data_IF_431953792528
#
_entry.id   IF_431953792528
#
_cell.length_a   1.000
_cell.length_b   1.000
_cell.length_c   1.000
_cell.angle_alpha   90.00
_cell.angle_beta   90.00
_cell.angle_gamma   90.00
#
_symmetry.space_group_name_H-M   'P 1'
#
loop_
_entity.id
_entity.type
_entity.pdbx_description
1 polymer ?
#
# COMPACT_ATOMS: atom_id res chain seq x y z
N UNK A 1 -16.62 3.09 10.06
CA UNK A 1 -15.34 2.92 10.25
C UNK A 1 -14.66 3.03 11.49
N UNK A 2 -13.57 2.30 11.97
CA UNK A 2 -12.81 2.27 12.88
C UNK A 2 -11.64 3.00 12.76
N UNK A 3 -10.70 4.44 13.70
CA UNK A 3 -9.75 4.90 12.97
C UNK A 3 -9.01 4.81 12.44
N UNK A 4 -8.50 3.60 13.22
CA UNK A 4 -7.06 2.66 12.48
C UNK A 4 -7.33 1.86 11.45
N UNK A 5 -8.63 1.18 11.26
CA UNK A 5 -8.63 1.01 9.85
C UNK A 5 -8.96 1.97 9.13
N UNK A 6 -9.67 3.26 9.16
CA UNK A 6 -10.12 4.15 8.40
C UNK A 6 -8.50 5.21 7.61
N UNK A 7 -7.41 5.13 8.62
CA UNK A 7 -5.91 5.42 8.36
C UNK A 7 -5.37 4.31 7.53
N UNK A 8 -5.61 3.16 7.97
CA UNK A 8 -4.90 1.88 7.12
C UNK A 8 -4.63 1.72 5.78
N UNK A 9 -6.08 2.17 5.55
CA UNK A 9 -6.87 1.31 4.58
C UNK A 9 -5.73 2.20 3.39
N UNK A 10 -6.29 3.63 3.44
CA UNK A 10 -5.87 4.08 2.39
C UNK A 10 -4.32 4.31 1.93
N UNK A 11 -3.69 4.05 3.29
CA UNK A 11 -2.21 4.04 3.13
C UNK A 11 -1.60 3.05 2.40
N UNK A 12 -2.18 1.86 2.67
CA UNK A 12 -2.41 0.45 1.92
C UNK A 12 -2.84 0.54 0.68
N UNK A 13 -3.47 0.96 0.31
CA UNK A 13 -4.10 1.55 -1.29
C UNK A 13 -3.47 1.93 -2.24
N UNK A 14 -2.86 3.10 -1.42
CA UNK A 14 -2.03 3.84 -2.27
C UNK A 14 -1.02 3.44 -2.48
N UNK A 15 -0.27 3.10 -1.40
CA UNK A 15 1.56 2.59 -1.43
C UNK A 15 1.01 1.08 -3.30
N UNK A 16 0.21 -0.15 -2.96
CA UNK A 16 0.03 -0.90 -3.55
C UNK A 16 -0.35 -0.24 -5.42
N UNK A 17 -1.00 0.53 -5.37
CA UNK A 17 -1.54 1.57 -6.51
C UNK A 17 -0.40 2.05 -7.31
N UNK A 18 -0.02 2.62 -6.52
CA UNK A 18 0.92 3.87 -7.31
C UNK A 18 2.43 3.14 -8.21
N UNK A 19 2.73 2.30 -7.49
CA UNK A 19 3.74 1.42 -8.06
C UNK A 19 3.51 -0.13 -8.42
N UNK A 20 2.21 -0.11 -8.26
CA UNK A 20 1.48 -1.74 -8.90
C UNK A 20 2.17 -2.80 -7.79
N UNK A 21 2.59 -2.85 -6.91
CA UNK A 21 3.41 -3.59 -6.07
C UNK A 21 2.48 -5.04 -6.06
N UNK A 22 2.73 -6.35 -5.75
CA UNK A 22 1.55 -7.10 -5.12
C UNK A 22 1.35 -6.70 -3.74
N UNK A 23 0.27 -7.08 -3.22
CA UNK A 23 -0.21 -6.90 -2.05
C UNK A 23 0.37 -7.87 -1.14
N UNK A 24 0.99 -8.78 -1.66
CA UNK A 24 1.89 -9.58 -0.31
C UNK A 24 3.15 -8.76 -0.18
N UNK A 25 3.60 -7.71 -1.02
CA UNK A 25 5.31 -7.62 -0.52
C UNK A 25 4.64 -5.74 0.02
N UNK A 26 3.37 -5.13 -0.54
CA UNK A 26 3.22 -4.39 0.22
C UNK A 26 2.72 -5.05 2.19
N UNK A 27 2.32 -5.74 2.43
CA UNK A 27 1.84 -6.83 3.50
C UNK A 27 3.02 -7.14 4.06
N UNK A 28 3.86 -7.19 3.90
CA UNK A 28 5.50 -7.18 4.10
C UNK A 28 6.16 -6.52 4.46
N UNK A 29 5.54 -5.08 4.27
CA UNK A 29 6.62 -3.93 4.76
C UNK A 29 6.50 -3.80 6.29
N UNK A 30 7.80 -3.39 6.86
CA UNK A 30 8.35 -3.11 8.20
C UNK A 30 8.23 -1.50 8.33
N UNK A 31 8.51 -0.87 9.64
CA UNK A 31 8.37 0.00 9.80
C UNK A 31 9.96 1.47 9.02
N UNK A 32 10.98 -0.05 9.39
CA UNK A 32 12.49 -0.06 8.94
C UNK A 32 12.27 -0.01 7.31
N UNK A 33 11.22 -0.11 6.37
CA UNK A 33 11.42 -0.41 5.14
C UNK A 33 10.61 1.12 4.33
N UNK A 34 10.01 1.64 5.25
CA UNK A 34 9.37 2.98 5.06
C UNK A 34 9.96 4.10 5.36
N UNK A 35 10.41 5.38 4.98
CA UNK A 35 10.24 6.74 5.57
C UNK A 35 10.04 7.48 4.44
N UNK A 36 9.43 8.19 5.43
CA UNK A 36 8.99 9.73 4.43
C UNK A 36 10.07 10.49 4.78
N UNK A 37 9.94 11.18 3.82
CA UNK A 37 11.32 12.08 3.04
C UNK A 37 10.69 13.36 2.54
N UNK A 38 11.45 14.56 2.95
CA UNK A 38 11.03 16.00 2.65
C UNK A 38 12.59 16.45 2.50
N UNK A 39 12.60 16.97 0.84
CA UNK A 39 13.78 17.30 0.54
C UNK A 39 14.06 18.37 -0.54
N UNK A 40 14.45 19.20 -0.27
CA UNK A 40 13.87 20.82 -1.17
C UNK A 40 12.65 21.30 -1.01
N UNK A 41 11.80 21.22 -2.26
CA UNK A 41 10.65 21.34 -2.45
C UNK A 41 9.75 19.93 -2.72
N UNK A 42 9.93 19.12 -2.56
CA UNK A 42 9.74 17.86 -3.05
C UNK A 42 9.30 16.64 -1.38
N UNK A 43 8.25 16.25 -1.92
CA UNK A 43 8.11 15.49 -0.22
C UNK A 43 7.73 13.63 -0.94
N UNK A 44 8.42 12.83 -0.29
CA UNK A 44 7.80 11.14 -0.76
C UNK A 44 8.04 10.66 -0.19
N UNK A 45 7.62 9.27 0.19
CA UNK A 45 7.47 8.05 0.68
C UNK A 45 8.33 6.85 0.39
N UNK A 46 9.49 6.95 0.87
CA UNK A 46 10.70 5.75 0.44
C UNK A 46 10.42 4.16 0.55
N UNK A 47 9.96 3.69 0.14
CA UNK A 47 9.92 2.27 0.36
C UNK A 47 10.70 0.93 -0.09
N UNK A 48 11.25 0.49 0.96
CA UNK A 48 12.11 -0.58 0.43
C UNK A 48 11.76 -1.71 0.37
N UNK A 49 12.01 -2.32 -0.50
CA UNK A 49 11.28 -4.09 -0.98
C UNK A 49 11.78 -5.10 -1.17
N UNK A 50 12.04 -5.88 -0.62
CA UNK A 50 12.88 -6.98 -0.98
C UNK A 50 12.45 -7.89 -1.90
N UNK A 51 13.15 -8.51 -2.50
CA UNK A 51 13.25 -9.16 -4.20
C UNK A 51 12.97 -10.77 -3.14
N UNK A 52 11.73 -11.55 -3.52
CA UNK A 52 11.52 -12.68 -3.89
C UNK A 52 10.89 -13.42 -4.54
N UNK A 53 11.60 -14.79 -5.12
CA UNK A 53 10.73 -15.84 -5.86
C UNK A 53 11.89 -16.38 -6.24
N UNK A 54 13.09 -16.22 -6.11
CA UNK A 54 13.80 -17.47 -6.81
C UNK A 54 15.71 -16.84 -6.60
N UNK A 55 16.34 -17.54 -5.71
CA UNK A 55 17.99 -17.03 -6.03
C UNK A 55 18.03 -16.60 -4.10
N UNK A 56 19.21 -17.30 -3.84
CA UNK A 56 19.60 -16.74 -2.25
C UNK A 56 20.39 -15.43 -2.79
N UNK A 57 19.27 -14.36 -2.57
CA UNK A 57 19.82 -13.05 -2.21
C UNK A 57 19.24 -12.49 -1.65
N UNK A 58 19.29 -12.56 -0.18
CA UNK A 58 18.97 -11.76 1.27
C UNK A 58 19.07 -10.01 1.07
N UNK A 59 20.70 -9.73 -0.35
CA UNK A 59 21.18 -8.65 -0.05
C UNK A 59 20.71 -7.63 -0.63
N UNK A 60 19.59 -8.00 -2.41
CA UNK A 60 19.14 -7.34 -3.20
C UNK A 60 17.80 -6.82 -3.10
N UNK A 61 17.67 -5.59 -2.01
CA UNK A 61 16.43 -4.65 -2.25
C UNK A 61 16.19 -3.21 -2.74
N UNK A 62 15.11 -3.09 -3.65
CA UNK A 62 14.69 -2.09 -4.21
C UNK A 62 14.04 -0.88 -3.52
N UNK A 63 14.77 0.25 -3.47
CA UNK A 63 13.93 0.93 -3.14
C UNK A 63 13.23 2.41 -3.91
N UNK A 64 12.43 2.37 -3.43
CA UNK A 64 10.91 2.89 -4.56
C UNK A 64 10.42 4.41 -3.40
N UNK A 65 10.21 5.60 -4.54
CA UNK A 65 9.82 6.67 -4.13
C UNK A 65 8.59 7.29 -4.13
N UNK A 66 7.62 7.09 -3.67
CA UNK A 66 6.07 7.77 -4.25
C UNK A 66 6.17 8.59 -3.87
N UNK A 67 5.42 9.92 -4.80
CA UNK A 67 4.99 10.98 -4.44
C UNK A 67 3.79 11.20 -3.81
N UNK A 68 2.95 12.40 -3.83
CA UNK A 68 1.61 12.44 -3.98
C UNK A 68 1.46 12.86 -4.86
N UNK A 69 0.08 12.40 -5.53
CA UNK A 69 -0.05 12.55 -6.74
C UNK A 69 -1.91 14.04 -6.81
N UNK A 70 -1.28 14.90 -6.99
CA UNK A 70 -2.11 15.97 -6.76
C UNK A 70 -3.49 16.31 -7.49
N UNK A 71 -3.49 15.43 -8.41
CA UNK A 71 -4.68 15.42 -9.17
C UNK A 71 -5.83 14.59 -8.30
N UNK A 72 -5.22 13.43 -7.97
CA UNK A 72 -6.24 12.27 -7.26
C UNK A 72 -5.75 12.23 -5.91
N UNK A 73 -6.33 12.89 -5.06
CA UNK A 73 -6.79 12.93 -3.29
C UNK A 73 -6.63 11.53 -2.88
N UNK A 74 -7.06 10.46 -3.51
CA UNK A 74 -7.08 9.21 -3.40
C UNK A 74 -5.83 8.71 -2.94
N UNK A 75 -4.82 9.19 -4.09
CA UNK A 75 -3.50 9.14 -4.24
C UNK A 75 -2.16 9.37 -3.51
N UNK A 76 -3.16 10.36 -2.37
CA UNK A 76 -1.50 11.44 -1.43
C UNK A 76 -0.88 10.44 -0.29
N UNK A 77 -0.05 9.46 -1.04
CA UNK A 77 0.43 8.70 -0.52
C UNK A 77 1.43 8.75 0.78
N UNK A 78 1.64 10.37 0.84
CA UNK A 78 2.69 11.02 2.19
C UNK A 78 1.75 11.05 3.20
N UNK A 79 0.36 12.03 2.27
CA UNK A 79 -0.88 12.57 3.64
C UNK A 79 -1.35 11.28 4.27
N UNK A 80 -1.34 10.47 3.58
CA UNK A 80 -2.35 8.97 4.12
C UNK A 80 -1.07 8.19 5.28
N UNK A 81 0.17 8.38 5.07
CA UNK A 81 1.35 7.67 5.72
C UNK A 81 1.10 8.91 6.81
N UNK A 82 1.02 10.15 7.09
CA UNK A 82 0.90 11.01 7.92
C UNK A 82 -0.20 10.96 9.05
N UNK A 83 -1.48 10.48 8.30
CA UNK A 83 -2.73 10.73 8.94
C UNK A 83 -2.54 9.13 9.72
N UNK A 84 -2.00 8.22 9.27
CA UNK A 84 -1.52 6.13 9.69
C UNK A 84 -0.76 7.09 10.79
N UNK A 85 0.15 7.29 11.10
CA UNK A 85 1.29 7.74 11.87
C UNK A 85 0.89 8.69 13.39
N UNK A 86 -0.43 9.69 12.44
CA UNK A 86 -0.93 10.44 13.86
C UNK A 86 -1.82 9.26 14.50
N UNK A 87 -2.32 8.35 13.81
CA UNK A 87 -3.67 7.52 14.34
C UNK A 87 -2.94 6.66 15.47
N UNK A 88 -2.02 6.09 15.29
CA UNK A 88 -0.46 5.47 15.88
C UNK A 88 -0.63 5.89 17.44
N UNK A 89 0.09 7.20 16.99
CA UNK A 89 0.47 7.87 18.00
C UNK A 89 -0.80 8.60 18.84
N UNK A 90 -1.68 8.91 18.66
CA UNK A 90 -3.16 8.71 19.42
C UNK A 90 -3.48 8.12 20.25
N UNK A 91 -3.31 6.84 19.60
CA UNK A 91 -3.56 5.46 20.29
C UNK A 91 -2.35 4.56 21.08
N UNK A 92 -1.29 5.87 21.83
CA UNK A 92 0.26 5.35 22.75
C UNK A 92 0.92 4.14 21.88
N UNK A 93 0.78 3.70 20.71
CA UNK A 93 1.54 2.82 20.05
C UNK A 93 3.02 2.64 20.43
N UNK A 94 3.88 2.11 21.12
CA UNK A 94 5.25 2.22 20.48
C UNK A 94 5.67 1.10 20.26
N UNK A 95 5.98 1.56 18.69
CA UNK A 95 6.16 1.01 17.47
C UNK A 95 7.65 0.42 17.83
N UNK A 96 8.13 -0.68 17.57
CA UNK A 96 9.56 -1.24 17.09
C UNK A 96 9.85 -0.61 15.62
N UNK A 97 10.80 -0.72 14.49
CA UNK A 97 11.33 -0.58 13.52
C UNK A 97 11.16 -1.83 12.78
N UNK A 98 11.01 -2.71 13.19
CA UNK A 98 10.80 -3.87 13.21
C UNK A 98 9.31 -4.42 12.52
N UNK A 99 8.20 -3.53 13.56
CA UNK A 99 6.96 -4.22 13.36
C UNK A 99 6.38 -3.55 12.01
N UNK A 100 5.27 -4.03 11.79
CA UNK A 100 4.92 -4.53 10.19
C UNK A 100 4.37 -3.11 10.32
N UNK A 101 4.49 -2.45 9.14
CA UNK A 101 3.27 -1.28 8.64
C UNK A 101 1.99 -1.25 8.95
N UNK A 102 1.73 -2.93 8.00
CA UNK A 102 0.02 -2.99 7.57
C UNK A 102 0.23 -4.47 8.79
N UNK A 103 -0.16 -4.27 10.00
CA UNK A 103 -0.31 -5.61 11.03
C UNK A 103 -1.77 -5.70 11.05
N UNK A 104 -1.20 -6.92 11.19
CA UNK A 104 -2.73 -7.91 11.60
C UNK A 104 -3.69 -6.79 12.72
N UNK A 105 -5.19 -7.50 12.70
CA UNK A 105 -5.85 -6.93 13.75
C UNK A 105 -7.16 -8.01 13.77
N UNK A 106 -7.73 -7.76 14.71
CA UNK A 106 -9.05 -8.13 15.19
C UNK A 106 -9.77 -7.79 15.49
N UNK A 107 -11.39 -7.77 15.17
CA UNK A 107 -12.59 -6.87 15.81
C UNK A 107 -13.09 -7.60 16.96
N UNK A 108 -12.75 -7.40 17.97
CA UNK A 108 -13.29 -7.54 19.16
C UNK A 108 -14.68 -7.23 19.32
N UNK A 109 -15.73 -7.54 19.74
CA UNK A 109 -17.27 -6.93 19.58
C UNK A 109 -17.49 -6.02 20.18
N UNK A 110 -17.53 -4.39 19.73
CA UNK A 110 -17.95 -3.56 20.45
C UNK A 110 -16.53 -2.35 21.08
N UNK A 111 -15.25 -3.00 20.60
CA UNK A 111 -14.06 -2.38 21.45
C UNK A 111 -13.16 -2.03 19.93
N UNK A 112 -11.81 -1.45 20.37
CA UNK A 112 -10.84 -1.19 19.55
C UNK A 112 -10.44 -2.34 19.00
N UNK A 113 -9.76 -2.70 17.65
CA UNK A 113 -9.18 -4.08 17.02
C UNK A 113 -7.95 -3.89 17.83
N UNK A 114 -7.68 -5.23 18.22
CA UNK A 114 -6.42 -5.45 18.79
C UNK A 114 -5.41 -6.20 17.74
N UNK A 115 -4.53 -4.88 17.48
CA UNK A 115 -3.55 -5.04 16.60
C UNK A 115 -2.14 -5.74 17.03
N UNK A 116 -1.70 -6.73 15.87
CA UNK A 116 -0.79 -7.84 16.72
C UNK A 116 0.75 -7.24 15.06
N UNK A 117 1.34 -6.42 16.11
CA UNK A 117 2.40 -5.86 15.56
C UNK A 117 3.32 -6.43 14.89
N UNK A 118 3.43 -8.11 15.28
CA UNK A 118 4.40 -9.12 14.59
C UNK A 118 4.39 -9.95 13.76
N UNK A 119 2.57 -9.97 13.09
CA UNK A 119 2.35 -10.27 12.21
C UNK A 119 1.37 -9.11 11.11
N UNK A 120 2.50 -9.40 9.59
CA UNK A 120 1.25 -8.92 8.84
C UNK A 120 0.16 -9.11 8.31
N UNK A 121 -0.47 -8.36 8.52
CA UNK A 121 -2.08 -8.13 7.81
C UNK A 121 -2.29 -9.28 6.94
N UNK A 122 -3.54 -10.42 6.79
CA UNK A 122 -3.59 -11.38 5.82
C UNK A 122 -4.33 -10.51 4.76
N UNK A 123 -4.04 -11.75 3.59
CA UNK A 123 -4.77 -11.11 2.19
C UNK A 123 -6.41 -11.67 2.98
N UNK A 124 -6.65 -12.48 3.20
CA UNK A 124 -7.87 -12.77 3.78
C UNK A 124 -8.46 -11.82 4.67
N UNK A 125 -8.06 -11.55 5.62
CA UNK A 125 -8.60 -10.59 6.36
C UNK A 125 -8.74 -9.24 5.23
N UNK A 126 -7.87 -8.19 4.67
CA UNK A 126 -7.97 -7.63 4.08
C UNK A 126 -9.20 -7.46 2.90
N UNK A 127 -9.47 -8.68 2.59
CA UNK A 127 -10.37 -9.12 1.58
C UNK A 127 -11.58 -8.94 2.16
N UNK A 128 -12.34 -9.59 3.61
CA UNK A 128 -13.00 -9.32 4.20
C UNK A 128 -13.27 -7.78 4.59
N UNK A 129 -12.27 -7.02 4.59
CA UNK A 129 -12.27 -5.58 4.91
C UNK A 129 -13.14 -4.80 3.87
N UNK A 130 -12.22 -5.12 2.45
CA UNK A 130 -12.23 -4.55 1.39
C UNK A 130 -14.28 -4.68 1.13
N UNK A 131 -14.16 -6.02 1.04
CA UNK A 131 -15.73 -6.62 0.99
C UNK A 131 -16.81 -5.79 1.52
N UNK A 132 -16.25 -5.54 3.08
CA UNK A 132 -17.32 -4.87 4.45
C UNK A 132 -17.59 -3.54 3.29
N UNK A 133 -16.11 -2.87 3.65
CA UNK A 133 -16.49 -1.09 2.85
C UNK A 133 -17.14 -1.21 1.40
N UNK A 134 -16.93 -1.94 0.56
CA UNK A 134 -17.62 -2.38 -0.78
C UNK A 134 -19.05 -2.27 -0.29
N UNK A 135 -19.64 -2.97 0.61
CA UNK A 135 -20.96 -3.23 0.96
C UNK A 135 -21.47 -2.06 1.45
N UNK A 136 -20.87 -1.26 2.44
CA UNK A 136 -21.49 0.13 3.21
C UNK A 136 -21.44 1.08 1.55
N UNK A 137 -20.98 1.26 0.77
CA UNK A 137 -21.22 2.40 -0.35
C UNK A 137 -21.24 1.51 -1.77
N UNK A 138 -22.85 1.95 -1.52
CA UNK A 138 -24.15 1.58 -2.60
C UNK A 138 -23.64 1.67 -4.09
N UNK A 139 -22.39 1.90 -4.47
CA UNK A 139 -21.94 3.08 -5.93
C UNK A 139 -20.70 2.41 -6.18
N UNK A 140 -19.99 1.39 -5.52
CA UNK A 140 -18.58 0.87 -6.10
C UNK A 140 -18.98 -0.25 -6.96
N UNK A 141 -18.14 -0.28 -7.72
CA UNK A 141 -18.43 -1.38 -8.83
C UNK A 141 -17.72 -2.69 -8.10
N UNK A 142 -19.17 -3.73 -8.19
CA UNK A 142 -18.74 -5.19 -7.49
C UNK A 142 -17.90 -5.47 -8.36
N UNK A 143 -16.64 -5.74 -7.61
CA UNK A 143 -15.90 -6.48 -8.13
C UNK A 143 -13.89 -6.42 -7.90
N UNK A 144 -13.88 -5.37 -6.78
CA UNK A 144 -12.75 -4.83 -6.84
C UNK A 144 -11.99 -5.83 -5.82
N UNK A 145 -10.79 -6.94 -6.19
CA UNK A 145 -10.05 -7.63 -6.02
C UNK A 145 -8.39 -6.78 -5.33
N UNK A 146 -7.60 -7.58 -4.50
CA UNK A 146 -6.67 -7.16 -4.60
C UNK A 146 -5.43 -7.50 -5.79
N UNK A 147 -6.22 -8.60 -6.75
CA UNK A 147 -5.62 -8.40 -7.90
C UNK A 147 -6.05 -7.45 -9.07
N UNK A 148 -7.35 -6.74 -8.88
CA UNK A 148 -7.51 -5.44 -9.54
C UNK A 148 -6.36 -4.16 -9.40
N UNK A 149 -6.24 -4.17 -8.09
CA UNK A 149 -5.31 -2.99 -7.66
C UNK A 149 -4.06 -2.30 -8.49
N UNK A 150 -3.25 -3.95 -9.01
CA UNK A 150 -2.14 -3.56 -9.63
C UNK A 150 -2.73 -3.23 -11.20
N UNK A 151 -3.72 -4.00 -11.28
CA UNK A 151 -4.13 -3.73 -13.24
C UNK A 151 -4.50 -2.11 -13.12
N UNK A 152 -5.25 -2.01 -11.99
CA UNK A 152 -5.51 -0.10 -12.04
C UNK A 152 -4.86 0.57 -11.76
N UNK A 153 -3.68 0.22 -11.33
CA UNK A 153 -2.70 0.77 -11.29
C UNK A 153 -1.36 1.66 -12.41
N UNK A 154 -1.64 -0.01 -13.09
CA UNK A 154 -0.96 0.15 -14.61
C UNK A 154 -1.79 0.59 -15.50
N UNK A 155 -2.93 0.55 -15.46
CA UNK A 155 -4.03 1.43 -16.35
C UNK A 155 -3.56 3.05 -15.99
N UNK A 156 -3.64 3.68 -14.75
CA UNK A 156 -3.53 4.54 -14.44
C UNK A 156 -2.36 5.39 -14.83
N UNK A 157 -1.18 4.29 -15.08
CA UNK A 157 0.00 4.92 -15.14
C UNK A 157 0.31 5.55 -17.11
N UNK A 158 -0.55 4.20 -17.55
CA UNK A 158 -0.52 4.43 -19.17
C UNK A 158 -1.50 5.48 -19.43
N UNK A 159 -2.99 5.35 -19.04
CA UNK A 159 -3.66 5.80 -19.62
C UNK A 159 -3.98 7.12 -19.10
N UNK A 160 -3.83 7.62 -17.86
CA UNK A 160 -4.42 8.90 -17.07
C UNK A 160 -3.45 9.63 -16.48
N UNK A 161 -2.61 9.16 -15.87
CA UNK A 161 -1.20 10.32 -15.54
C UNK A 161 -0.78 10.82 -16.51
N UNK A 162 -0.23 12.17 -15.98
CA UNK A 162 0.22 13.42 -16.98
C UNK A 162 1.52 12.95 -17.06
N UNK A 163 2.20 12.41 -16.06
CA UNK A 163 3.08 12.54 -16.56
C UNK A 163 3.85 11.46 -17.75
N UNK A 164 2.28 10.51 -18.22
CA UNK A 164 2.31 9.42 -19.03
C UNK A 164 3.90 8.88 -19.57
N UNK A 165 4.44 8.28 -17.95
CA UNK A 165 5.97 8.07 -17.82
C UNK A 165 6.69 6.59 -18.63
N UNK A 166 5.52 5.87 -19.09
CA UNK A 166 6.35 4.53 -19.32
C UNK A 166 5.61 4.79 -20.61
N UNK A 167 7.05 4.01 -21.77
CA UNK A 167 6.10 2.69 -22.87
C UNK A 167 6.17 1.77 -22.44
N UNK A 168 5.53 0.66 -23.31
CA UNK A 168 5.07 -0.97 -22.64
C UNK A 168 5.82 -1.28 -22.13
N UNK A 169 7.26 -1.37 -22.37
CA UNK A 169 8.47 -1.93 -21.70
C UNK A 169 8.79 -1.44 -20.60
N UNK A 170 9.16 -0.39 -20.13
CA UNK A 170 8.69 0.45 -19.01
C UNK A 170 7.75 -0.29 -18.23
N UNK A 171 6.80 0.02 -18.67
CA UNK A 171 5.78 -0.43 -17.63
C UNK A 171 5.56 -2.10 -17.14
N UNK A 172 6.15 -2.74 -18.07
CA UNK A 172 6.71 -4.32 -18.05
C UNK A 172 7.34 -4.34 -16.83
N UNK A 173 8.60 -3.15 -17.14
CA UNK A 173 9.31 -3.38 -16.04
C UNK A 173 8.66 -2.76 -14.50
N UNK A 174 8.31 -1.79 -15.02
CA UNK A 174 7.59 -0.90 -13.38
C UNK A 174 7.02 -2.10 -12.39
N UNK A 175 5.56 -2.34 -13.44
CA UNK A 175 5.40 -3.51 -12.55
C UNK A 175 5.65 -4.74 -12.42
N UNK A 176 6.96 -4.98 -12.64
CA UNK A 176 7.54 -6.30 -12.64
C UNK A 176 6.65 -7.52 -13.07
N UNK A 177 6.42 -7.46 -14.64
CA UNK A 177 5.73 -8.61 -15.04
C UNK A 177 6.70 -9.20 -16.11
N UNK A 178 6.81 -10.36 -15.94
CA UNK A 178 7.86 -11.20 -17.14
C UNK A 178 7.10 -11.46 -18.49
N UNK A 179 5.30 -11.56 -18.60
CA UNK A 179 4.40 -11.76 -19.49
C UNK A 179 3.33 -10.64 -19.78
N UNK A 180 3.19 -10.41 -20.88
CA UNK A 180 2.24 -9.43 -21.60
C UNK A 180 1.11 -9.91 -21.41
N UNK A 181 0.63 -10.80 -21.08
CA UNK A 181 -0.58 -11.48 -20.94
C UNK A 181 -0.86 -11.90 -19.63
N UNK A 182 -0.44 -11.38 -18.62
CA UNK A 182 -0.24 -11.19 -17.27
C UNK A 182 -1.06 -9.94 -16.72
N UNK A 183 -1.16 -8.68 -17.62
CA UNK A 183 -2.08 -7.61 -17.29
C UNK A 183 -3.19 -7.58 -17.08
#
# INVERSE_FOLDING_TARGET
MHPFVGSLLPLLLAVGFLHCFRISEVLNLRFNDVQLVSEGSGRYLSVRLLWHKKANVEEDCQIYHLVDETTYPCLRVCTFHEEYLSTLRASGANLSSTAFVFSNFIFQHGSDPRVDWQRALEQKVLGKVLSDVVKMIPNLPIGISLHTLRRGGAFYWVFKSTERRFNFRELMAWCRLSDVNTL
#
